data_IF_704551397817
#
_entry.id   IF_704551397817
#
_cell.length_a   1.000
_cell.length_b   1.000
_cell.length_c   1.000
_cell.angle_alpha   90.00
_cell.angle_beta   90.00
_cell.angle_gamma   90.00
#
_symmetry.space_group_name_H-M   'P 1'
#
loop_
_entity.id
_entity.type
_entity.pdbx_description
1 polymer ?
#
# COMPACT_ATOMS: atom_id res chain seq x y z
N UNK A 1 -9.47 3.99 -3.79
CA UNK A 1 -11.12 3.54 -4.79
C UNK A 1 -11.42 2.72 -3.89
N UNK A 2 -12.02 2.94 -3.04
CA UNK A 2 -12.90 2.18 -2.02
C UNK A 2 -13.89 2.64 -1.97
N UNK A 3 -14.87 1.77 -2.20
CA UNK A 3 -16.07 1.48 -1.95
C UNK A 3 -16.83 1.48 -0.08
N UNK A 4 -17.09 3.04 0.00
CA UNK A 4 -17.19 3.22 1.24
C UNK A 4 -18.41 2.32 2.39
N UNK A 5 -19.51 1.91 1.36
CA UNK A 5 -20.96 1.00 1.71
C UNK A 5 -20.18 -0.27 1.61
N UNK A 6 -19.38 -0.41 1.01
CA UNK A 6 -18.49 -1.81 1.45
C UNK A 6 -18.02 -2.06 2.40
N UNK A 7 -17.07 -0.94 2.82
CA UNK A 7 -15.94 -0.67 3.48
C UNK A 7 -16.82 -1.26 5.00
N UNK A 8 -17.66 -0.29 4.92
CA UNK A 8 -18.93 -0.04 6.59
C UNK A 8 -19.37 -1.43 6.75
N UNK A 9 -19.91 -2.32 5.65
CA UNK A 9 -20.32 -4.11 5.65
C UNK A 9 -19.38 -4.82 6.55
N UNK A 10 -18.36 -4.55 5.89
CA UNK A 10 -17.08 -5.75 5.87
C UNK A 10 -16.59 -5.27 7.36
N UNK A 11 -16.73 -4.24 7.78
CA UNK A 11 -16.39 -3.70 9.34
C UNK A 11 -17.27 -4.18 10.04
N UNK A 12 -18.80 -4.63 10.06
CA UNK A 12 -19.39 -4.74 11.02
C UNK A 12 -19.91 -6.13 10.85
N UNK A 13 -19.70 -6.65 9.39
CA UNK A 13 -19.86 -8.54 9.73
C UNK A 13 -18.55 -9.30 9.57
N UNK A 14 -17.46 -8.74 8.75
CA UNK A 14 -16.00 -9.69 8.63
C UNK A 14 -15.37 -9.84 9.69
N UNK A 15 -15.24 -10.77 10.26
CA UNK A 15 -14.15 -10.87 11.77
C UNK A 15 -13.03 -10.10 11.65
N UNK A 16 -12.04 -10.27 10.23
CA UNK A 16 -11.06 -9.35 9.75
C UNK A 16 -11.10 -8.33 10.74
N UNK A 17 -11.84 -7.21 10.72
CA UNK A 17 -12.35 -5.92 11.10
C UNK A 17 -12.45 -5.73 12.08
N UNK A 18 -12.67 -6.72 13.01
CA UNK A 18 -13.25 -6.63 14.71
C UNK A 18 -12.63 -5.59 15.30
N UNK A 19 -11.30 -5.30 15.57
CA UNK A 19 -10.63 -4.84 16.54
C UNK A 19 -11.64 -2.57 15.86
N UNK A 20 -10.97 -2.91 14.58
CA UNK A 20 -11.28 -1.31 14.10
C UNK A 20 -13.31 -0.54 14.28
N UNK A 21 -14.40 -2.43 13.96
CA UNK A 21 -15.26 -2.40 14.65
C UNK A 21 -15.22 -2.23 16.11
N UNK A 22 -14.55 -2.59 17.17
CA UNK A 22 -14.67 -2.17 18.35
C UNK A 22 -14.09 -0.73 18.91
N UNK A 23 -13.13 -0.58 17.69
CA UNK A 23 -12.87 1.01 17.98
C UNK A 23 -13.59 2.05 17.94
N UNK A 24 -14.32 1.62 16.88
CA UNK A 24 -15.55 2.56 16.60
C UNK A 24 -16.52 2.78 18.02
N UNK A 25 -17.08 1.63 18.11
CA UNK A 25 -18.01 1.09 19.19
C UNK A 25 -17.73 2.13 20.31
N UNK A 26 -16.46 1.90 21.00
CA UNK A 26 -16.02 2.20 22.04
C UNK A 26 -15.84 4.49 21.90
N UNK A 27 -15.69 4.81 20.92
CA UNK A 27 -16.18 5.93 20.18
C UNK A 27 -17.31 6.73 20.24
N UNK A 28 -17.90 5.62 20.17
CA UNK A 28 -19.72 6.38 19.91
C UNK A 28 -20.59 5.97 21.55
N UNK A 29 -19.45 5.09 22.60
CA UNK A 29 -20.25 4.77 23.78
C UNK A 29 -21.30 3.52 23.17
N UNK A 30 -21.14 2.62 22.84
CA UNK A 30 -22.40 2.30 22.27
C UNK A 30 -22.02 0.57 21.85
N UNK A 31 -22.97 -0.66 22.51
CA UNK A 31 -22.60 -1.99 22.31
C UNK A 31 -22.61 -2.55 20.63
N UNK A 32 -23.72 -1.56 19.70
CA UNK A 32 -23.75 -2.09 18.35
C UNK A 32 -23.67 -0.66 17.67
N UNK A 33 -23.35 -0.41 16.44
CA UNK A 33 -23.29 0.87 15.78
C UNK A 33 -24.25 0.20 14.02
N UNK A 34 -24.71 0.56 13.50
CA UNK A 34 -25.49 0.48 12.29
C UNK A 34 -24.69 0.96 10.80
N UNK A 35 -24.98 0.64 10.27
CA UNK A 35 -24.16 0.67 8.76
C UNK A 35 -24.09 1.66 8.48
N UNK A 36 -24.77 3.26 8.82
CA UNK A 36 -24.96 4.26 8.24
C UNK A 36 -23.85 4.76 9.69
N UNK A 37 -23.87 4.57 10.93
CA UNK A 37 -22.96 5.08 11.69
C UNK A 37 -21.53 4.57 11.55
N UNK A 38 -21.77 3.80 10.86
CA UNK A 38 -19.79 3.08 10.53
C UNK A 38 -19.65 4.01 9.43
N UNK A 39 -20.02 4.13 8.28
CA UNK A 39 -19.98 5.20 7.25
C UNK A 39 -19.41 6.52 7.58
N UNK A 40 -20.71 6.89 8.80
CA UNK A 40 -20.29 8.35 8.77
C UNK A 40 -19.07 8.46 9.67
N UNK A 41 -18.85 7.38 10.49
CA UNK A 41 -17.32 7.28 11.00
C UNK A 41 -15.71 7.29 10.02
N UNK A 42 -16.05 6.29 9.20
CA UNK A 42 -15.34 6.45 7.96
C UNK A 42 -14.95 7.48 7.26
N UNK A 43 -16.11 8.44 7.00
CA UNK A 43 -15.97 9.73 6.79
C UNK A 43 -15.32 10.79 7.67
N UNK A 44 -16.13 10.81 8.91
CA UNK A 44 -15.40 11.64 9.59
C UNK A 44 -13.96 11.61 10.47
N UNK A 45 -13.52 10.24 10.72
CA UNK A 45 -12.09 9.66 11.26
C UNK A 45 -11.60 9.16 10.33
N UNK A 46 -10.40 10.08 9.68
CA UNK A 46 -9.72 9.32 8.31
C UNK A 46 -8.69 7.96 8.73
N UNK A 47 -8.65 7.93 10.17
CA UNK A 47 -7.83 7.19 10.88
C UNK A 47 -8.79 5.22 10.78
N UNK A 48 -9.80 5.30 10.90
CA UNK A 48 -10.50 3.88 10.22
C UNK A 48 -10.68 3.81 8.84
N UNK A 49 -10.48 4.89 7.92
CA UNK A 49 -10.50 4.22 6.40
C UNK A 49 -8.80 4.00 6.41
N UNK A 50 -8.09 4.39 7.22
CA UNK A 50 -6.35 3.74 7.39
C UNK A 50 -5.90 2.21 7.31
N UNK A 51 -6.70 2.15 8.88
CA UNK A 51 -6.73 0.80 9.11
C UNK A 51 -7.51 0.24 8.69
N UNK A 52 -8.39 0.17 8.20
CA UNK A 52 -9.10 -0.61 7.20
C UNK A 52 -8.59 -1.20 6.10
N UNK A 53 -7.73 0.22 5.10
CA UNK A 53 -6.67 -0.17 4.29
C UNK A 53 -5.68 -1.01 4.64
N UNK A 54 -4.88 -0.70 5.63
CA UNK A 54 -3.98 -1.60 6.41
C UNK A 54 -4.08 -2.48 6.33
N UNK A 55 -5.04 -3.03 7.10
CA UNK A 55 -5.65 -4.67 7.33
C UNK A 55 -5.90 -5.24 5.97
N UNK A 56 -6.30 -4.97 4.98
CA UNK A 56 -6.82 -4.98 3.80
C UNK A 56 -5.09 -5.19 2.98
N UNK A 57 -4.02 -4.85 2.99
CA UNK A 57 -3.09 -4.98 2.73
C UNK A 57 -2.19 -6.23 3.38
N UNK A 58 -2.23 -5.89 4.61
CA UNK A 58 -1.20 -6.91 5.79
C UNK A 58 -2.22 -8.28 5.23
N UNK A 59 -3.25 -8.55 4.69
CA UNK A 59 -4.24 -9.79 4.47
C UNK A 59 -4.51 -10.01 3.21
N UNK A 60 -3.46 -9.55 2.60
CA UNK A 60 -3.24 -9.50 0.97
C UNK A 60 -4.80 -9.25 0.17
N UNK A 61 -5.73 -8.52 0.53
CA UNK A 61 -6.66 -8.33 0.10
C UNK A 61 -6.41 -6.34 -0.54
N UNK A 62 -6.89 -6.43 -1.73
CA UNK A 62 -7.11 -5.48 -2.55
C UNK A 62 -7.80 -4.32 -2.14
N UNK A 63 -7.42 -2.89 -1.87
CA UNK A 63 -8.19 -1.72 -1.51
C UNK A 63 -8.68 -1.17 -2.66
N UNK A 64 -8.39 -1.33 -3.81
CA UNK A 64 -9.00 -1.36 -5.25
C UNK A 64 -10.21 -1.66 -5.60
N UNK A 65 -10.98 -1.47 -5.15
CA UNK A 65 -12.76 -1.84 -5.44
C UNK A 65 -13.55 -1.18 -6.51
N UNK A 66 -12.40 -1.29 -7.57
CA UNK A 66 -12.84 -0.97 -8.87
C UNK A 66 -13.26 -1.93 -9.60
N UNK A 67 -14.66 -2.61 -10.27
CA UNK A 67 -14.88 -3.65 -11.16
C UNK A 67 -14.41 -3.13 -12.92
N UNK A 68 -13.82 -4.44 -12.92
CA UNK A 68 -13.23 -4.75 -14.16
C UNK A 68 -14.19 -4.12 -15.50
N UNK A 69 -14.91 -3.53 -16.80
CA UNK A 69 -15.37 -3.37 -16.99
C UNK A 69 -15.64 -4.52 -18.28
N UNK A 70 -16.65 -5.00 -18.65
CA UNK A 70 -17.20 -6.21 -19.85
C UNK A 70 -17.46 -4.84 -20.85
N UNK A 71 -16.16 -5.06 -22.06
CA UNK A 71 -16.03 -4.73 -23.62
C UNK A 71 -17.07 -5.50 -23.71
N UNK A 72 -18.69 -4.66 -24.37
CA UNK A 72 -19.45 -5.64 -25.35
C UNK A 72 -19.22 -5.36 -26.61
N UNK A 73 -20.14 -6.01 -27.69
CA UNK A 73 -19.84 -5.89 -29.21
C UNK A 73 -20.13 -4.61 -29.56
N UNK A 74 -21.64 -4.33 -28.96
CA UNK A 74 -22.36 -3.48 -29.57
C UNK A 74 -22.17 -1.82 -28.79
N UNK A 75 -21.36 -1.67 -28.13
CA UNK A 75 -20.09 -0.53 -27.63
C UNK A 75 -19.69 0.29 -28.37
N UNK A 76 -19.96 1.30 -29.05
CA UNK A 76 -19.01 2.40 -29.15
C UNK A 76 -17.42 1.73 -29.56
N UNK A 77 -16.83 2.68 -30.72
CA UNK A 77 -15.61 2.52 -30.65
C UNK A 77 -14.79 3.09 -29.46
N UNK A 78 -14.97 4.44 -29.14
CA UNK A 78 -15.00 5.33 -28.24
C UNK A 78 -15.22 4.90 -26.99
N UNK A 79 -16.29 4.36 -26.31
CA UNK A 79 -16.19 3.52 -25.06
C UNK A 79 -16.08 2.24 -25.13
N UNK A 80 -15.40 1.39 -26.25
CA UNK A 80 -14.64 0.09 -25.90
C UNK A 80 -13.16 0.57 -25.50
N UNK A 81 -12.47 1.51 -26.41
CA UNK A 81 -11.26 2.25 -25.97
C UNK A 81 -10.82 2.74 -24.54
N UNK A 82 -12.14 3.31 -23.86
CA UNK A 82 -12.12 4.12 -22.76
C UNK A 82 -12.11 2.65 -22.16
N UNK A 83 -13.30 1.65 -21.63
CA UNK A 83 -13.13 0.84 -21.09
C UNK A 83 -11.95 0.08 -20.39
N UNK A 84 -11.37 -0.77 -21.87
CA UNK A 84 -10.06 -1.63 -22.17
C UNK A 84 -8.89 -0.38 -21.20
N UNK A 85 -8.94 0.88 -21.40
CA UNK A 85 -7.94 1.45 -20.79
C UNK A 85 -8.29 1.71 -19.04
N UNK A 86 -9.91 2.25 -18.87
CA UNK A 86 -10.06 1.98 -17.43
C UNK A 86 -9.03 0.59 -16.59
N UNK A 87 -9.23 -0.60 -17.48
CA UNK A 87 -9.11 -2.25 -17.35
C UNK A 87 -7.71 -1.73 -16.89
N UNK A 88 -7.24 -1.75 -17.86
CA UNK A 88 -5.20 -1.89 -17.91
C UNK A 88 -5.12 -1.11 -16.44
N UNK A 89 -5.35 0.28 -16.40
CA UNK A 89 -5.30 1.12 -15.38
C UNK A 89 -5.37 0.71 -14.16
N UNK A 90 -7.07 0.13 -13.48
CA UNK A 90 -6.84 -0.79 -12.24
C UNK A 90 -5.98 -2.09 -12.58
N UNK A 91 -5.58 -2.59 -13.30
CA UNK A 91 -4.62 -3.47 -13.67
C UNK A 91 -2.89 -3.50 -12.26
N UNK A 92 -2.66 -1.83 -12.76
CA UNK A 92 -1.48 -1.13 -12.91
C UNK A 92 -1.91 -0.57 -11.03
N UNK A 93 -3.27 -0.41 -11.07
CA UNK A 93 -3.40 0.27 -9.70
C UNK A 93 -2.75 -0.68 -8.58
N UNK A 94 -3.96 -1.84 -8.71
CA UNK A 94 -3.62 -3.12 -7.96
C UNK A 94 -1.80 -3.33 -7.54
N UNK A 95 -1.42 -3.64 -8.51
CA UNK A 95 0.15 -3.65 -8.74
C UNK A 95 1.49 -2.87 -7.81
N UNK A 96 0.76 -1.64 -8.24
CA UNK A 96 1.03 -0.35 -7.60
C UNK A 96 0.40 -0.33 -5.95
N UNK A 97 -0.45 -0.89 -5.58
CA UNK A 97 -1.29 -0.48 -4.37
C UNK A 97 -0.52 -0.12 -3.15
N UNK A 98 0.91 -1.33 -2.73
CA UNK A 98 1.85 -1.18 -1.78
C UNK A 98 2.42 0.35 -1.74
N UNK A 99 2.71 1.11 -2.55
CA UNK A 99 3.20 2.65 -2.59
C UNK A 99 2.18 3.58 -2.36
N UNK A 100 0.50 2.94 -2.48
CA UNK A 100 -0.38 4.46 -2.01
C UNK A 100 0.17 5.39 -0.72
N UNK A 101 1.03 4.73 0.62
CA UNK A 101 1.12 5.52 1.43
C UNK A 101 2.49 6.09 0.57
N UNK A 102 2.60 7.45 1.39
CA UNK A 102 4.34 7.68 1.18
C UNK A 102 5.47 7.21 2.06
N UNK A 103 6.70 6.95 1.46
CA UNK A 103 7.38 6.63 1.78
C UNK A 103 7.53 6.66 3.52
N UNK A 104 7.87 5.48 4.59
CA UNK A 104 7.96 6.03 5.48
C UNK A 104 9.30 5.57 6.28
N UNK A 105 10.37 6.49 5.82
CA UNK A 105 11.51 6.59 6.14
C UNK A 105 11.83 5.99 7.51
N UNK A 106 11.75 5.79 8.28
CA UNK A 106 11.86 5.37 9.95
C UNK A 106 11.62 3.51 9.33
N UNK A 107 10.74 3.42 8.97
CA UNK A 107 10.22 1.95 8.66
C UNK A 107 11.90 1.28 7.47
N UNK A 108 11.89 2.38 6.83
CA UNK A 108 12.99 1.70 5.90
C UNK A 108 14.38 1.82 6.49
N UNK A 109 14.96 2.97 7.53
CA UNK A 109 15.60 2.98 8.39
C UNK A 109 15.90 1.61 9.71
N UNK A 110 14.47 1.11 10.15
CA UNK A 110 14.51 0.38 11.19
C UNK A 110 14.82 -1.32 10.33
N UNK A 111 14.77 -0.88 9.20
CA UNK A 111 14.21 -2.60 8.20
C UNK A 111 15.75 -2.41 7.49
N UNK A 112 16.08 -1.64 7.20
CA UNK A 112 17.57 -2.04 6.25
C UNK A 112 18.33 -1.76 7.16
N UNK A 113 18.46 -0.57 8.62
CA UNK A 113 19.57 -0.91 10.00
C UNK A 113 19.39 -2.40 10.56
N UNK A 114 18.43 -3.02 10.26
CA UNK A 114 18.35 -4.30 10.66
C UNK A 114 18.89 -5.47 10.16
N UNK A 115 18.85 -5.18 9.30
CA UNK A 115 19.40 -6.06 8.44
C UNK A 115 20.96 -6.47 8.06
N UNK A 116 21.33 -4.73 8.11
CA UNK A 116 23.01 -3.88 8.06
C UNK A 116 23.62 -4.70 9.14
N UNK A 117 23.11 -4.68 10.38
CA UNK A 117 23.55 -4.85 12.06
C UNK A 117 23.56 -6.75 11.91
N UNK A 118 22.39 -7.02 11.33
CA UNK A 118 22.87 -8.46 11.24
C UNK A 118 24.10 -8.90 10.17
N UNK A 119 24.42 -8.17 9.07
CA UNK A 119 24.98 -8.58 8.17
C UNK A 119 26.32 -8.60 8.80
N UNK A 120 26.79 -7.27 9.84
CA UNK A 120 27.79 -7.18 10.06
C UNK A 120 28.46 -7.74 11.48
N UNK A 121 26.97 -8.25 12.74
CA UNK A 121 27.06 -9.37 13.12
C UNK A 121 27.77 -11.11 12.26
N UNK A 122 27.44 -11.41 11.42
CA UNK A 122 27.44 -12.36 10.90
C UNK A 122 29.14 -12.58 10.64
N UNK A 123 29.37 -11.11 9.80
CA UNK A 123 30.95 -11.19 9.29
C UNK A 123 31.86 -10.83 10.70
N UNK A 124 31.67 -10.35 11.26
CA UNK A 124 32.10 -10.36 12.75
C UNK A 124 32.32 -11.74 13.63
N UNK A 125 31.40 -12.67 13.58
CA UNK A 125 31.50 -13.47 14.29
C UNK A 125 32.28 -14.56 13.37
N UNK A 126 32.53 -14.63 12.05
CA UNK A 126 33.31 -15.22 11.07
C UNK A 126 34.91 -14.92 11.17
N UNK A 127 34.72 -14.05 11.38
CA UNK A 127 36.10 -13.18 11.82
C UNK A 127 36.63 -13.89 12.89
N UNK A 128 36.31 -13.69 14.00
CA UNK A 128 36.73 -13.76 15.41
C UNK A 128 36.79 -15.24 15.55
N UNK A 129 36.43 -16.23 14.44
CA UNK A 129 36.63 -17.84 14.53
C UNK A 129 38.07 -17.45 13.91
N UNK A 130 38.71 -16.42 12.94
CA UNK A 130 40.11 -16.99 12.15
C UNK A 130 40.51 -15.66 12.86
N UNK A 131 41.11 -15.87 14.37
CA UNK A 131 41.99 -14.90 14.98
C UNK A 131 42.92 -14.09 14.52
N UNK A 132 43.81 -14.59 13.40
CA UNK A 132 44.73 -14.23 12.93
C UNK A 132 44.03 -12.77 12.12
N UNK A 133 42.74 -12.87 11.66
CA UNK A 133 43.07 -11.31 11.06
C UNK A 133 42.60 -10.32 11.98
N UNK A 134 42.10 -10.37 13.84
CA UNK A 134 41.74 -9.13 14.44
C UNK A 134 43.58 -9.06 15.22
N UNK A 135 44.68 -10.28 14.60
CA UNK A 135 45.82 -10.03 15.28
C UNK A 135 46.60 -9.36 14.24
N UNK A 136 46.49 -9.76 13.05
CA UNK A 136 47.68 -8.85 11.85
C UNK A 136 46.53 -7.73 11.28
N UNK A 137 45.57 -7.45 11.19
CA UNK A 137 44.52 -6.38 10.40
C UNK A 137 43.88 -6.05 10.94
N UNK A 138 43.78 -5.55 12.24
CA UNK A 138 42.26 -4.43 13.07
C UNK A 138 41.78 -4.28 12.19
N UNK A 139 42.29 -2.58 11.54
CA UNK A 139 42.05 -1.66 10.46
C UNK A 139 41.17 -1.62 9.25
N UNK A 140 41.66 -3.26 8.36
CA UNK A 140 41.20 -3.39 7.71
C UNK A 140 39.79 -3.89 8.05
N UNK A 141 39.46 -4.95 9.40
CA UNK A 141 38.23 -5.67 10.20
C UNK A 141 37.47 -4.71 10.32
N UNK A 142 37.95 -3.36 10.86
CA UNK A 142 37.29 -2.06 11.51
C UNK A 142 36.63 -1.10 10.02
N UNK A 143 37.47 -1.26 9.06
CA UNK A 143 37.23 -0.55 7.55
C UNK A 143 35.91 -1.23 7.23
N UNK A 144 35.98 -2.47 7.38
CA UNK A 144 34.76 -3.52 6.35
C UNK A 144 33.52 -2.82 7.07
N UNK A 145 33.33 -2.70 8.25
CA UNK A 145 32.20 -2.11 9.00
C UNK A 145 31.84 -1.17 9.23
N UNK A 146 32.59 -0.23 8.40
CA UNK A 146 32.19 1.13 8.63
C UNK A 146 31.96 1.23 7.13
N UNK A 147 32.43 0.40 6.11
CA UNK A 147 32.29 0.12 4.44
C UNK A 147 30.67 -0.20 4.24
N UNK A 148 30.43 -1.48 4.45
CA UNK A 148 29.21 -2.62 5.52
C UNK A 148 28.15 -1.05 5.41
N UNK A 149 27.99 -0.26 7.02
CA UNK A 149 27.40 1.04 6.79
C UNK A 149 27.42 1.72 5.88
N UNK A 150 28.24 1.86 5.79
CA UNK A 150 27.97 2.87 3.95
C UNK A 150 27.17 2.32 3.02
N UNK A 151 27.44 1.32 2.51
CA UNK A 151 26.40 0.47 1.49
C UNK A 151 24.91 0.32 2.22
N UNK A 152 24.84 0.07 3.59
CA UNK A 152 23.83 -0.26 3.45
C UNK A 152 22.66 1.50 3.55
N UNK A 153 23.54 2.11 3.72
CA UNK A 153 22.96 3.79 3.42
C UNK A 153 22.65 4.37 2.05
N UNK A 154 23.91 3.83 1.36
CA UNK A 154 23.49 3.91 -0.16
C UNK A 154 22.54 3.33 -1.03
N UNK A 155 21.99 1.75 0.09
CA UNK A 155 20.98 0.98 -0.37
C UNK A 155 19.27 2.12 0.09
N UNK A 156 19.79 2.28 1.57
CA UNK A 156 18.52 3.02 2.11
C UNK A 156 18.47 4.64 1.00
N UNK A 157 18.87 5.08 0.67
CA UNK A 157 18.72 6.57 -0.30
C UNK A 157 18.26 5.61 -1.56
N UNK A 158 18.67 4.54 -2.07
CA UNK A 158 17.99 4.38 -3.36
C UNK A 158 16.11 3.84 -3.28
N UNK A 159 16.30 3.06 -2.26
CA UNK A 159 14.99 2.29 -1.77
C UNK A 159 13.93 3.48 -1.64
N UNK A 160 14.06 4.38 -0.63
CA UNK A 160 13.51 5.39 -0.59
C UNK A 160 13.00 6.35 -2.14
N UNK A 161 14.16 6.78 -2.70
CA UNK A 161 13.70 7.30 -4.01
C UNK A 161 12.82 6.47 -5.09
N UNK A 162 13.18 5.31 -4.91
CA UNK A 162 12.66 4.17 -5.96
C UNK A 162 10.93 4.66 -5.05
N UNK A 163 10.51 4.29 -4.03
CA UNK A 163 9.23 4.64 -3.70
C UNK A 163 8.68 5.93 -3.45
N UNK A 164 9.57 6.51 -3.52
CA UNK A 164 8.69 7.73 -3.29
C UNK A 164 8.24 8.10 -4.88
N UNK A 165 9.06 7.52 -6.16
CA UNK A 165 9.07 7.76 -7.70
C UNK A 165 7.74 6.79 -7.72
N UNK A 166 7.00 5.43 -7.38
CA UNK A 166 6.30 4.54 -7.81
C UNK A 166 4.91 5.22 -6.69
N UNK A 167 5.16 5.86 -5.93
CA UNK A 167 3.92 6.63 -4.86
C UNK A 167 3.10 7.78 -6.04
N UNK A 168 4.20 8.72 -6.56
CA UNK A 168 3.76 9.40 -7.62
C UNK A 168 3.03 8.86 -8.79
N UNK A 169 3.80 7.69 -9.22
CA UNK A 169 3.22 7.19 -10.54
C UNK A 169 1.80 6.52 -9.76
N UNK A 170 1.59 5.83 -8.70
CA UNK A 170 0.07 5.72 -8.28
C UNK A 170 -0.78 6.70 -8.46
N UNK A 171 -0.47 7.95 -8.09
CA UNK A 171 -1.39 9.34 -7.53
C UNK A 171 -1.59 9.73 -8.68
N UNK A 172 -0.51 9.72 -9.70
CA UNK A 172 -1.03 10.38 -11.24
C UNK A 172 -1.63 9.16 -11.58
N UNK A 173 -1.86 7.82 -11.86
CA UNK A 173 -2.87 6.52 -12.22
C UNK A 173 -3.82 6.93 -11.25
N UNK A 174 -3.68 7.06 -10.24
CA UNK A 174 -5.37 6.81 -9.41
C UNK A 174 -5.97 8.34 -10.40
N UNK A 175 -5.61 9.24 -10.25
CA UNK A 175 -6.24 10.47 -10.52
C UNK A 175 -6.38 10.56 -12.42
N UNK A 176 -5.73 9.76 -13.01
CA UNK A 176 -6.16 10.26 -14.34
C UNK A 176 -7.21 8.65 -14.54
N UNK A 177 -7.42 7.57 -14.00
CA UNK A 177 -7.93 6.57 -13.88
C UNK A 177 -9.59 7.53 -13.18
N UNK A 178 -9.86 8.54 -12.14
CA UNK A 178 -10.87 8.95 -11.91
C UNK A 178 -11.12 9.43 -12.87
N UNK A 179 -10.61 10.68 -13.39
CA UNK A 179 -10.95 11.21 -14.64
C UNK A 179 -11.98 10.51 -16.49
N UNK A 180 -11.06 9.09 -16.54
CA UNK A 180 -11.65 8.54 -17.44
C UNK A 180 -12.84 7.65 -16.74
N UNK A 181 -12.65 7.22 -15.74
CA UNK A 181 -14.24 7.23 -15.15
C UNK A 181 -15.87 8.39 -15.03
N UNK A 182 -14.86 9.56 -14.61
CA UNK A 182 -15.96 10.82 -15.21
C UNK A 182 -15.99 11.07 -16.45
N UNK A 183 -15.62 10.80 -17.21
CA UNK A 183 -15.74 10.51 -19.06
C UNK A 183 -16.05 9.42 -19.30
N UNK A 184 -16.46 8.57 -18.72
CA UNK A 184 -17.49 7.21 -18.90
C UNK A 184 -18.54 7.69 -18.69
N UNK A 185 -18.97 7.73 -17.91
CA UNK A 185 -20.39 8.00 -17.02
C UNK A 185 -20.60 9.35 -17.84
N UNK A 186 -20.51 10.67 -17.97
CA UNK A 186 -20.43 11.95 -18.90
C UNK A 186 -21.12 11.54 -20.50
N UNK A 187 -20.47 10.14 -20.50
CA UNK A 187 -20.18 9.95 -22.18
C UNK A 187 -21.74 8.39 -22.24
N UNK A 188 -22.41 8.23 -20.83
CA UNK A 188 -23.45 6.83 -20.89
C UNK A 188 -22.63 5.59 -21.39
N UNK A 189 -20.78 5.63 -20.93
CA UNK A 189 -20.14 4.65 -21.58
C UNK A 189 -20.22 3.13 -20.51
N UNK A 190 -20.83 4.07 -18.96
CA UNK A 190 -20.77 3.16 -17.84
C UNK A 190 -21.94 3.89 -17.14
N UNK A 191 -22.53 2.93 -16.18
CA UNK A 191 -22.86 3.24 -15.33
C UNK A 191 -22.60 3.40 -13.87
N UNK A 192 -23.53 3.87 -12.59
CA UNK A 192 -22.64 4.12 -11.58
C UNK A 192 -22.75 2.84 -10.70
N UNK A 193 -23.81 2.29 -11.23
CA UNK A 193 -23.63 0.83 -10.06
C UNK A 193 -23.37 0.04 -11.48
N UNK A 194 -21.90 0.08 -12.44
CA UNK A 194 -21.31 -0.63 -12.66
C UNK A 194 -19.46 -0.48 -12.39
N UNK A 195 -19.43 0.85 -11.76
CA UNK A 195 -18.38 1.28 -11.06
C UNK A 195 -17.29 0.49 -10.32
N UNK A 196 -18.16 -0.33 -8.99
CA UNK A 196 -17.65 -0.91 -7.57
C UNK A 196 -18.34 -2.23 -8.02
N UNK A 197 -17.09 -3.07 -7.36
CA UNK A 197 -17.29 -4.55 -6.66
C UNK A 197 -18.08 -4.17 -5.39
#
# INVERSE_FOLDING_TARGET
MVNLKKAAKLIKEDGLFTFIYNEMKDLKKKDELTYEEILELLKKEPKFLEDYKELNTQSEISNIQLRKHKVLREDSFECKNLKEKINENIDKLIALEGFEKEADSMVYVVWIGSLTVFMIFVLHNLIVLYTFWYEHYKAFVFGSYVFMMFLGWLYYKKMIKKHHMRHLEFKDLEKETKELLDKALSKGCLKEDEIYD
#
